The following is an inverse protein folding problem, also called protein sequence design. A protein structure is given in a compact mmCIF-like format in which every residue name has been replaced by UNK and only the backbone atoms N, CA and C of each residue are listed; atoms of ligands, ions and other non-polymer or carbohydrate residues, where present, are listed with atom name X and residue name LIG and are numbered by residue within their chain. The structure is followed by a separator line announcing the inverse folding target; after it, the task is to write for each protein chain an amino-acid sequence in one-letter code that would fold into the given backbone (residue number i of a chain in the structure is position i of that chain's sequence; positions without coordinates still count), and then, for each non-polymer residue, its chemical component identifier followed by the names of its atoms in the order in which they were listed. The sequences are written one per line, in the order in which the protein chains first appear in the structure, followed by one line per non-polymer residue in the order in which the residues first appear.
data_IF_815650055091
#
_entry.id   IF_815650055091
#
_cell.length_a   1.000
_cell.length_b   1.000
_cell.length_c   1.000
_cell.angle_alpha   90.00
_cell.angle_beta   90.00
_cell.angle_gamma   90.00
#
_symmetry.space_group_name_H-M   'P 1'
#
loop_
_entity.id
_entity.type
_entity.pdbx_description
1 polymer ?
#
# COMPACT_ATOMS: atom_id res chain seq x y z
N UNK A 1 -10.32 15.49 0.34
CA UNK A 1 -11.27 14.81 0.55
C UNK A 1 -11.58 13.76 0.16
N UNK A 2 -10.99 12.40 0.42
CA UNK A 2 -11.12 11.45 0.05
C UNK A 2 -11.71 10.15 -0.43
N UNK A 3 -12.30 10.01 -1.41
CA UNK A 3 -13.42 9.60 -2.03
C UNK A 3 -13.01 7.76 -1.91
N UNK A 4 -12.03 7.60 -2.76
CA UNK A 4 -11.03 6.32 -3.09
C UNK A 4 -11.34 5.44 -2.21
N UNK A 5 -11.51 5.40 -0.85
CA UNK A 5 -11.89 4.35 0.43
C UNK A 5 -13.57 4.32 0.04
N UNK A 6 -14.72 4.61 -0.57
CA UNK A 6 -15.63 4.36 -0.67
C UNK A 6 -15.76 3.92 -2.05
N UNK A 7 -14.82 3.71 -2.77
CA UNK A 7 -14.52 3.01 -4.29
C UNK A 7 -14.35 1.62 -3.54
N UNK A 8 -13.51 1.56 -2.18
CA UNK A 8 -13.46 -0.28 -1.83
C UNK A 8 -14.80 -1.22 -2.32
N UNK A 9 -16.08 -0.80 -2.14
CA UNK A 9 -17.06 -1.85 -2.76
C UNK A 9 -17.27 -1.89 -4.28
N UNK A 10 -16.79 -1.17 -5.06
CA UNK A 10 -16.77 -1.34 -6.39
C UNK A 10 -15.66 -2.31 -6.70
N UNK A 11 -14.65 -2.72 -6.19
CA UNK A 11 -13.69 -3.84 -6.47
C UNK A 11 -14.00 -5.22 -5.83
N UNK A 12 -14.54 -6.25 -6.46
CA UNK A 12 -14.53 -7.49 -6.62
C UNK A 12 -13.31 -8.53 -5.52
N UNK A 13 -13.54 -8.21 -4.45
CA UNK A 13 -12.42 -8.93 -3.35
C UNK A 13 -12.09 -10.51 -3.41
N UNK A 14 -13.50 -10.71 -3.43
CA UNK A 14 -13.87 -12.08 -3.57
C UNK A 14 -13.38 -13.05 -4.56
N UNK A 15 -12.95 -11.97 -5.57
CA UNK A 15 -12.27 -12.86 -7.27
C UNK A 15 -10.66 -12.78 -6.77
N UNK A 16 -9.96 -11.66 -5.79
CA UNK A 16 -8.93 -11.29 -6.22
C UNK A 16 -8.12 -12.42 -4.64
N UNK A 17 -6.62 -12.34 -4.97
CA UNK A 17 -5.97 -13.32 -3.72
C UNK A 17 -4.82 -13.34 -3.42
N UNK A 18 -4.67 -13.32 -1.99
CA UNK A 18 -3.78 -12.94 -1.21
C UNK A 18 -2.77 -14.35 -1.00
N UNK A 19 -1.71 -14.03 0.42
CA UNK A 19 -1.16 -15.51 0.46
C UNK A 19 -1.95 -16.31 1.45
N UNK A 20 -3.21 -15.96 1.87
CA UNK A 20 -3.85 -17.15 2.63
C UNK A 20 -5.47 -17.16 1.90
N UNK A 21 -4.88 -17.13 0.76
CA UNK A 21 -6.65 -17.52 0.16
C UNK A 21 -7.26 -16.05 -0.21
N UNK A 22 -8.74 -16.01 -0.16
CA UNK A 22 -9.62 -14.80 -0.81
C UNK A 22 -9.10 -13.43 0.17
N UNK A 23 -9.20 -12.90 -1.40
CA UNK A 23 -8.83 -10.99 -0.47
C UNK A 23 -10.61 -10.50 0.37
N UNK A 24 -11.16 -11.11 0.37
CA UNK A 24 -12.87 -10.80 0.92
C UNK A 24 -12.69 -9.77 2.46
N UNK A 25 -11.59 -9.99 2.74
CA UNK A 25 -11.85 -9.64 4.16
C UNK A 25 -10.81 -8.51 4.23
N UNK A 26 -10.24 -8.11 3.28
CA UNK A 26 -9.25 -6.50 3.10
C UNK A 26 -9.85 -5.76 3.22
N UNK A 27 -11.12 -5.48 2.87
CA UNK A 27 -12.14 -3.92 3.05
C UNK A 27 -12.08 -3.62 4.68
N UNK A 28 -12.39 -5.27 4.94
CA UNK A 28 -12.83 -5.16 6.73
C UNK A 28 -11.59 -4.48 7.37
N UNK A 29 -10.40 -4.93 7.16
CA UNK A 29 -8.94 -4.39 7.55
C UNK A 29 -8.76 -2.75 7.21
N UNK A 30 -8.94 -2.42 5.92
CA UNK A 30 -8.58 -1.39 5.50
C UNK A 30 -9.53 -0.14 6.16
N UNK A 31 -10.56 -0.50 6.88
CA UNK A 31 -11.67 -0.05 8.08
C UNK A 31 -11.14 0.01 9.08
N UNK A 32 -10.05 -0.86 9.50
CA UNK A 32 -10.10 -0.78 10.66
C UNK A 32 -8.68 0.21 10.94
N UNK A 33 -8.30 0.08 9.87
CA UNK A 33 -6.59 1.36 9.85
C UNK A 33 -7.17 2.53 9.55
N UNK A 34 -8.18 2.62 8.97
CA UNK A 34 -8.91 3.59 8.67
C UNK A 34 -9.75 4.36 10.17
N UNK A 35 -10.11 3.49 10.94
CA UNK A 35 -11.05 4.51 11.48
C UNK A 35 -11.06 3.90 12.70
N UNK A 36 -9.84 2.61 12.92
CA UNK A 36 -9.65 1.84 14.23
C UNK A 36 -8.89 2.97 15.49
N UNK A 37 -9.17 2.15 16.70
CA UNK A 37 -8.02 3.06 17.50
C UNK A 37 -6.60 2.68 17.45
N UNK A 38 -5.56 3.01 17.99
CA UNK A 38 -3.99 2.77 17.88
C UNK A 38 -3.93 1.47 17.73
N UNK A 39 -4.06 0.56 18.30
CA UNK A 39 -3.83 -0.72 18.74
C UNK A 39 -4.62 -1.60 17.74
N UNK A 40 -5.85 -1.04 17.42
CA UNK A 40 -6.71 -1.99 16.47
C UNK A 40 -5.98 -1.46 14.88
N UNK A 41 -5.65 -0.44 14.21
CA UNK A 41 -5.00 -0.14 13.67
C UNK A 41 -4.04 -0.41 13.26
N UNK A 42 -2.44 -0.43 14.28
CA UNK A 42 -1.51 -0.83 14.17
C UNK A 42 -1.66 -2.95 13.45
N UNK A 43 -2.66 -3.35 14.42
CA UNK A 43 -2.51 -4.48 14.54
C UNK A 43 -3.43 -4.95 13.01
N UNK A 44 -4.36 -4.42 12.76
CA UNK A 44 -4.66 -4.77 11.27
C UNK A 44 -4.17 -4.50 10.19
N UNK A 45 -2.79 -3.29 9.63
CA UNK A 45 -1.83 -3.01 9.26
C UNK A 45 -0.88 -4.33 8.93
N UNK A 46 -0.74 -4.89 10.46
CA UNK A 46 0.45 -5.90 10.07
C UNK A 46 -0.61 -7.16 9.80
N UNK A 47 -1.49 -7.35 10.12
CA UNK A 47 -2.28 -8.45 9.56
C UNK A 47 -2.44 -8.33 7.78
N UNK A 48 -2.56 -6.94 7.26
CA UNK A 48 -2.67 -6.74 5.82
C UNK A 48 -1.28 -6.92 5.58
N UNK A 49 -0.27 -6.46 5.98
CA UNK A 49 0.74 -6.77 5.20
C UNK A 49 1.58 -7.97 5.30
N UNK A 50 0.99 -8.79 6.54
CA UNK A 50 0.97 -10.56 6.35
C UNK A 50 0.66 -10.97 5.40
N UNK A 51 -0.75 -10.21 4.42
CA UNK A 51 -1.17 -10.91 3.35
C UNK A 51 -1.40 -10.33 2.02
N UNK A 52 -0.49 -9.11 2.13
CA UNK A 52 -0.55 -8.68 0.48
C UNK A 52 0.89 -8.24 0.05
N UNK A 53 2.01 -8.38 1.07
CA UNK A 53 3.21 -7.74 0.96
C UNK A 53 4.32 -8.75 1.38
N UNK A 54 4.48 -9.60 2.53
CA UNK A 54 5.68 -10.07 3.31
C UNK A 54 6.25 -11.00 2.47
N UNK A 55 5.49 -11.82 1.39
CA UNK A 55 6.29 -13.29 0.68
C UNK A 55 6.55 -12.77 -0.60
N UNK A 56 5.31 -12.27 -1.75
CA UNK A 56 4.82 -11.83 -2.40
C UNK A 56 3.97 -10.91 -2.72
N UNK A 57 4.02 -10.14 -4.03
CA UNK A 57 2.68 -9.20 -4.35
C UNK A 57 1.90 -10.14 -5.28
N UNK A 58 0.45 -10.10 -5.03
CA UNK A 58 -0.69 -10.60 -5.39
C UNK A 58 -1.68 -9.50 -6.32
N UNK A 59 -2.60 -10.05 -6.95
CA UNK A 59 -3.58 -9.52 -7.52
C UNK A 59 -4.97 -8.86 -6.52
N UNK A 60 -4.39 -8.82 -5.86
CA UNK A 60 -5.25 -7.84 -3.98
C UNK A 60 -4.50 -7.36 -3.84
N UNK A 61 -2.82 -7.19 -3.91
CA UNK A 61 -1.63 -6.22 -3.52
C UNK A 61 -2.04 -5.13 -4.77
N UNK A 62 -2.03 -4.88 -5.68
CA UNK A 62 -2.32 -3.85 -6.59
C UNK A 62 -3.49 -3.38 -6.66
N UNK A 63 -4.97 -3.93 -6.51
CA UNK A 63 -6.05 -3.49 -5.56
C UNK A 63 -6.11 -2.54 -5.00
N UNK A 64 -5.20 -3.04 -3.58
CA UNK A 64 -4.78 -2.09 -2.37
C UNK A 64 -4.13 -0.89 -2.06
N UNK A 65 -3.20 -0.91 -3.09
CA UNK A 65 -2.36 0.17 -3.49
C UNK A 65 -2.98 1.70 -3.53
N UNK A 66 -3.73 2.07 -4.16
CA UNK A 66 -4.62 3.13 -3.79
C UNK A 66 -4.65 3.66 -2.95
N UNK A 67 -5.68 2.47 -2.21
CA UNK A 67 -6.22 3.11 -1.12
C UNK A 67 -4.99 3.29 0.17
N UNK A 68 -4.22 2.09 0.06
CA UNK A 68 -2.90 2.41 1.26
C UNK A 68 -2.31 4.14 0.78
N UNK A 69 -2.36 5.24 -0.10
CA UNK A 69 -2.14 6.50 -0.36
C UNK A 69 -2.99 6.94 0.18
N UNK A 70 -4.44 6.74 -0.31
CA UNK A 70 -5.19 7.58 0.42
C UNK A 70 -5.35 7.75 2.11
N UNK A 71 -4.75 6.47 2.26
CA UNK A 71 -4.66 5.80 4.13
C UNK A 71 -3.33 6.85 4.58
N UNK A 72 -2.39 7.32 4.12
CA UNK A 72 -1.06 7.72 4.02
C UNK A 72 -1.34 9.05 3.96
N UNK A 73 -2.74 9.73 3.24
CA UNK A 73 -2.79 11.08 3.00
C UNK A 73 -3.98 11.57 3.76
N UNK A 74 -4.00 11.17 4.71
CA UNK A 74 -5.57 11.01 6.12
C UNK A 74 -5.04 11.11 7.22
N UNK A 75 -4.52 12.68 7.96
CA UNK A 75 -4.44 12.86 8.96
C UNK A 75 -5.10 11.91 10.02
N UNK A 76 -6.19 12.09 10.31
CA UNK A 76 -6.79 10.78 11.53
C UNK A 76 -6.42 9.53 11.42
N UNK A 77 -5.22 8.86 10.12
CA UNK A 77 -4.94 7.58 10.66
C UNK A 77 -3.41 7.42 11.27
N UNK A 78 -4.06 6.66 12.28
CA UNK A 78 -2.53 6.97 13.63
C UNK A 78 -1.21 6.52 13.22
N UNK A 79 -1.16 5.47 12.11
CA UNK A 79 -0.15 4.82 11.46
C UNK A 79 0.29 4.56 10.16
N UNK A 80 0.15 6.28 9.65
CA UNK A 80 0.51 7.00 8.56
C UNK A 80 1.92 6.41 8.01
N UNK A 81 2.74 6.25 9.18
CA UNK A 81 4.36 5.69 9.13
C UNK A 81 4.29 4.28 8.56
N UNK A 82 3.38 3.50 9.25
CA UNK A 82 3.62 2.17 8.69
C UNK A 82 2.86 1.74 7.58
N UNK A 83 1.74 2.67 7.08
CA UNK A 83 0.83 2.78 5.52
C UNK A 83 2.13 2.47 4.33
N UNK A 84 2.80 3.93 5.04
CA UNK A 84 4.31 4.32 3.73
C UNK A 84 5.21 3.29 3.89
N UNK A 85 5.39 2.67 5.05
CA UNK A 85 6.44 1.86 5.15
C UNK A 85 5.66 0.09 4.28
N UNK A 86 4.62 0.05 4.17
CA UNK A 86 4.12 -1.00 3.50
C UNK A 86 4.43 -1.15 1.97
N UNK A 87 4.13 0.38 1.18
CA UNK A 87 4.21 0.93 0.30
C UNK A 87 5.60 0.30 -0.40
N UNK A 88 6.76 0.54 0.36
CA UNK A 88 8.16 0.56 0.48
C UNK A 88 8.35 -1.16 0.51
N UNK A 89 7.92 -1.92 1.29
CA UNK A 89 7.52 -3.33 1.15
C UNK A 89 7.12 -3.85 -0.35
N UNK A 90 5.83 -3.42 -0.58
CA UNK A 90 5.34 -3.63 -1.70
C UNK A 90 6.27 -3.53 -3.39
N UNK A 91 7.33 -2.49 -3.51
CA UNK A 91 8.04 -1.80 -3.67
C UNK A 91 9.55 -2.70 -4.19
N UNK A 92 10.04 -3.52 -2.85
CA UNK A 92 10.96 -3.91 -2.83
C UNK A 92 10.49 -5.58 -2.92
N UNK A 93 9.98 -5.92 -2.78
CA UNK A 93 9.24 -7.63 -3.36
C UNK A 93 8.73 -7.94 -4.59
N UNK A 94 9.04 -9.22 -5.01
CA UNK A 94 8.86 -9.65 -6.43
C UNK A 94 7.61 -10.99 -5.82
N UNK A 95 7.11 -11.29 -6.83
CA UNK A 95 6.53 -12.76 -7.45
C UNK A 95 7.12 -13.80 -8.25
N UNK A 96 7.76 -14.79 -7.37
CA UNK A 96 8.98 -15.42 -8.34
C UNK A 96 7.93 -16.37 -10.04
N UNK A 97 6.62 -16.36 -9.57
CA UNK A 97 5.95 -16.61 -10.92
C UNK A 97 4.95 -15.76 -11.50
N UNK A 98 4.79 -14.65 -11.06
CA UNK A 98 3.93 -13.85 -11.85
C UNK A 98 3.96 -12.36 -12.00
N UNK A 99 5.55 -12.44 -12.90
CA UNK A 99 5.87 -11.01 -13.51
C UNK A 99 4.67 -9.88 -13.33
N UNK A 100 3.80 -9.87 -14.55
CA UNK A 100 2.72 -9.13 -14.32
C UNK A 100 1.95 -8.34 -13.07
N UNK A 101 2.17 -9.44 -11.79
CA UNK A 101 1.53 -8.95 -10.36
C UNK A 101 3.23 -8.19 -9.94
N UNK A 102 3.96 -8.16 -9.92
CA UNK A 102 5.09 -7.58 -9.70
C UNK A 102 5.03 -5.72 -10.57
N UNK A 103 5.09 -6.10 -11.81
CA UNK A 103 4.99 -4.81 -12.30
C UNK A 103 3.66 -4.02 -12.41
N UNK A 104 2.55 -4.48 -12.21
CA UNK A 104 1.39 -3.79 -12.11
C UNK A 104 1.21 -3.14 -10.56
N UNK A 105 1.57 -3.67 -9.38
CA UNK A 105 1.57 -3.14 -8.17
C UNK A 105 2.77 -2.56 -8.04
N UNK A 106 4.01 -2.48 -8.46
CA UNK A 106 5.14 -1.42 -8.76
C UNK A 106 4.54 -0.05 -9.53
N UNK A 107 4.05 -0.38 -10.46
CA UNK A 107 3.46 0.33 -11.17
C UNK A 107 2.30 1.48 -10.51
N UNK A 108 1.36 0.97 -9.56
CA UNK A 108 0.42 1.16 -8.95
C UNK A 108 0.76 1.89 -7.51
N UNK A 109 2.23 1.36 -6.94
CA UNK A 109 2.67 2.56 -5.79
C UNK A 109 4.03 3.58 -6.42
N UNK A 110 4.27 3.51 -7.39
CA UNK A 110 5.06 4.51 -8.39
C UNK A 110 3.88 5.50 -8.95
N UNK A 111 2.93 5.32 -9.65
CA UNK A 111 1.42 5.77 -9.92
C UNK A 111 1.15 7.27 -8.62
N UNK A 112 1.11 6.60 -7.13
CA UNK A 112 0.90 7.69 -6.34
C UNK A 112 2.66 8.28 -5.42
N UNK A 113 3.62 8.80 -6.49
CA UNK A 113 4.35 9.61 -6.24
C UNK A 113 4.66 10.86 -5.90
N UNK A 114 3.76 11.22 -6.59
CA UNK A 114 2.85 12.76 -6.15
C UNK A 114 2.26 12.91 -4.71
N UNK A 115 1.73 12.02 -4.44
CA UNK A 115 1.36 12.14 -3.04
C UNK A 115 2.65 11.51 -2.29
N UNK A 116 3.42 11.07 -2.19
CA UNK A 116 4.56 10.77 -1.50
C UNK A 116 5.23 12.27 -1.30
N UNK A 117 5.48 13.03 -2.43
CA UNK A 117 6.17 14.09 -2.42
C UNK A 117 5.54 14.96 -1.54
N UNK A 118 3.98 15.39 -1.51
CA UNK A 118 3.44 16.38 -0.75
C UNK A 118 3.59 15.53 0.60
N UNK A 119 3.44 14.52 1.27
CA UNK A 119 3.93 13.63 2.52
C UNK A 119 5.14 13.87 2.77
N UNK A 120 6.25 14.02 1.58
CA UNK A 120 7.73 14.35 2.24
C UNK A 120 7.62 15.87 2.43
N UNK A 121 6.40 17.00 2.76
CA UNK A 121 6.55 18.18 2.99
C UNK A 121 5.63 18.09 4.58
N UNK A 122 4.81 16.98 5.00
CA UNK A 122 3.65 17.17 5.82
C UNK A 122 4.78 17.75 7.70
N UNK A 123 3.57 17.93 8.29
CA UNK A 123 4.11 18.64 9.33
C UNK A 123 4.78 17.40 10.50
N UNK A 124 4.00 16.09 10.33
CA UNK A 124 4.74 15.08 11.42
C UNK A 124 6.40 15.03 10.42
N UNK A 125 7.12 14.97 11.62
CA UNK A 125 8.08 14.58 11.15
C UNK A 125 8.54 13.03 10.99
N UNK A 126 7.64 12.48 11.51
CA UNK A 126 7.97 10.63 10.94
C UNK A 126 7.32 10.58 9.54
N UNK A 127 6.31 10.80 9.63
CA UNK A 127 5.67 11.04 8.55
C UNK A 127 6.70 11.51 7.25
N UNK A 128 7.08 12.65 7.17
CA UNK A 128 8.01 13.24 6.43
C UNK A 128 8.94 12.43 5.57
N UNK A 129 10.16 11.89 7.17
CA UNK A 129 10.74 10.84 6.79
C UNK A 129 10.37 9.50 6.38
N UNK A 130 9.37 9.02 6.03
CA UNK A 130 9.06 7.57 5.95
C UNK A 130 8.47 8.18 4.48
N UNK A 131 7.94 9.58 3.96
CA UNK A 131 7.61 9.98 2.66
C UNK A 131 9.19 9.91 1.59
N UNK A 132 10.09 10.65 2.27
CA UNK A 132 11.25 10.73 1.87
C UNK A 132 11.89 9.59 1.23
N UNK A 133 11.82 7.95 2.14
CA UNK A 133 12.26 7.19 1.81
C UNK A 133 12.17 6.30 0.72
N UNK A 134 10.09 6.46 0.91
CA UNK A 134 9.76 5.91 0.04
C UNK A 134 9.82 6.46 -1.51
N UNK A 135 10.01 8.27 -1.55
CA UNK A 135 10.41 8.48 -2.84
C UNK A 135 12.12 8.35 -3.38
N UNK A 136 12.91 7.74 -2.26
CA UNK A 136 14.04 7.93 -2.86
C UNK A 136 13.99 6.30 -3.69
N UNK A 137 13.39 5.34 -2.69
CA UNK A 137 12.88 3.89 -3.32
C UNK A 137 12.36 4.02 -4.99
N UNK A 138 11.20 5.08 -4.96
CA UNK A 138 10.35 5.19 -6.03
C UNK A 138 11.37 6.15 -7.32
N UNK A 139 12.37 6.49 -7.12
CA UNK A 139 13.57 7.48 -7.93
C UNK A 139 14.59 6.35 -8.47
N UNK A 140 14.86 5.08 -7.27
CA UNK A 140 15.70 4.55 -7.84
C UNK A 140 15.58 3.00 -7.95
N UNK A 141 14.07 3.00 -8.41
CA UNK A 141 13.60 1.78 -8.73
C UNK A 141 14.56 1.13 -9.49
N UNK A 142 14.79 -0.09 -9.88
CA UNK A 142 15.04 -1.00 -11.13
C UNK A 142 14.51 -2.49 -10.69
N UNK A 143 13.64 -3.17 -11.65
CA UNK A 143 12.60 -4.05 -11.70
C UNK A 143 12.60 -4.68 -13.20
N UNK A 144 13.17 -5.87 -13.18
CA UNK A 144 13.43 -6.79 -14.53
C UNK A 144 12.15 -6.89 -14.94
N UNK A 145 10.96 -6.99 -14.37
CA UNK A 145 9.40 -6.89 -14.35
C UNK A 145 8.89 -5.46 -14.97
N UNK A 146 9.30 -4.10 -14.83
CA UNK A 146 9.24 -2.93 -15.03
C UNK A 146 9.56 -2.37 -16.40
N UNK A 147 8.99 -1.92 -16.97
CA UNK A 147 10.00 -1.37 -18.53
C UNK A 147 10.47 -0.10 -17.95
N UNK A 148 11.77 -0.12 -18.35
CA UNK A 148 12.71 0.76 -18.64
C UNK A 148 12.12 2.23 -18.30
N UNK A 149 12.21 2.80 -17.42
CA UNK A 149 11.87 4.62 -17.93
C UNK A 149 12.03 5.39 -18.48
#
# INVERSE_FOLDING_TARGET
MGTILRDMRHVQWHELRHAQGSASQVPGVLSRIAWGDSESAEDALSDLGQWIGAMAVFDATVATVPFLWELAAMETVKDRVGVLGLLGTILAHGHAHHPEWIRDAHLAVLAGRATAERLAADGDPAVSSAAGVLLTACTGHVCSACPPR
#
